data_IF_743127828921
#
_entry.id   IF_743127828921
#
_cell.length_a   1.000
_cell.length_b   1.000
_cell.length_c   1.000
_cell.angle_alpha   90.00
_cell.angle_beta   90.00
_cell.angle_gamma   90.00
#
_symmetry.space_group_name_H-M   'P 1'
#
loop_
_entity.id
_entity.type
_entity.pdbx_description
1 polymer ?
#
# COMPACT_ATOMS: atom_id res chain seq x y z
N UNK A 1 10.01 -15.89 18.35
CA UNK A 1 9.57 -15.00 17.98
C UNK A 1 7.45 -15.11 17.61
N UNK A 2 7.22 -14.10 17.93
CA UNK A 2 5.81 -13.83 17.73
C UNK A 2 4.98 -13.02 16.84
N UNK A 3 4.09 -13.24 15.86
CA UNK A 3 3.98 -12.59 14.36
C UNK A 3 2.73 -11.65 14.89
N UNK A 4 2.93 -10.31 14.20
CA UNK A 4 1.70 -9.48 14.49
C UNK A 4 1.29 -9.01 13.74
N UNK A 5 0.02 -9.15 13.34
CA UNK A 5 -0.58 -9.04 12.15
C UNK A 5 -0.66 -7.12 12.04
N UNK A 6 -0.77 -6.40 10.89
CA UNK A 6 -0.47 -5.03 10.76
C UNK A 6 -1.88 -4.65 10.38
N UNK A 7 -2.38 -5.47 9.07
CA UNK A 7 -3.41 -5.02 8.46
C UNK A 7 -3.93 -6.25 8.11
N UNK A 8 -5.69 -6.00 7.47
CA UNK A 8 -6.17 -7.01 7.25
C UNK A 8 -6.87 -6.36 5.71
N UNK A 9 -7.15 -7.16 5.04
CA UNK A 9 -8.76 -6.73 3.77
C UNK A 9 -9.41 -7.60 3.42
N UNK A 10 -10.36 -8.23 3.11
CA UNK A 10 -11.22 -9.10 2.33
C UNK A 10 -11.17 -9.84 1.62
N UNK A 11 -10.66 -8.86 0.74
CA UNK A 11 -10.72 -8.74 -0.70
C UNK A 11 -9.16 -9.35 -1.49
N UNK A 12 -8.12 -8.70 -0.87
CA UNK A 12 -6.30 -9.21 -0.65
C UNK A 12 -5.73 -8.00 -0.18
N UNK A 13 -4.33 -8.35 -0.09
CA UNK A 13 -2.92 -7.41 0.06
C UNK A 13 -2.40 -7.68 -1.01
N UNK A 14 -1.67 -7.17 -2.21
CA UNK A 14 -1.46 -7.82 -3.11
C UNK A 14 0.52 -7.20 -2.78
N UNK A 15 0.60 -5.99 -3.95
CA UNK A 15 1.89 -5.55 -3.78
C UNK A 15 2.42 -4.89 -2.21
N UNK A 16 3.60 -5.00 -1.82
CA UNK A 16 3.73 -4.31 -0.13
C UNK A 16 5.57 -4.20 -0.54
N UNK A 17 6.10 -3.26 0.45
CA UNK A 17 7.23 -2.48 0.34
C UNK A 17 7.68 -1.84 1.53
N UNK A 18 8.28 -1.72 2.49
CA UNK A 18 8.48 -1.07 3.65
C UNK A 18 9.61 -0.08 3.36
N UNK A 19 8.99 0.79 4.48
CA UNK A 19 10.31 1.90 4.04
C UNK A 19 11.63 1.74 4.01
N UNK A 20 12.69 2.48 4.20
CA UNK A 20 13.94 2.04 4.49
C UNK A 20 14.20 2.22 6.09
N UNK A 21 13.46 3.02 6.67
CA UNK A 21 14.08 2.94 7.81
C UNK A 21 13.02 1.99 8.85
N UNK A 22 12.19 1.60 7.82
CA UNK A 22 11.27 0.37 8.26
C UNK A 22 9.78 0.73 9.14
N UNK A 23 9.82 2.37 9.38
CA UNK A 23 8.54 2.99 10.52
C UNK A 23 7.20 2.59 9.45
N UNK A 24 7.03 2.55 8.05
CA UNK A 24 6.39 2.33 7.64
C UNK A 24 6.20 1.38 6.31
N UNK A 25 5.07 0.86 5.95
CA UNK A 25 4.91 0.03 4.53
C UNK A 25 3.30 0.36 3.65
N UNK A 26 4.22 0.56 2.55
CA UNK A 26 3.49 0.96 1.53
C UNK A 26 2.97 -0.39 1.10
N UNK A 27 1.64 -0.69 0.92
CA UNK A 27 1.00 -1.51 -0.35
C UNK A 27 -0.30 -1.14 -0.86
N UNK A 28 -0.63 -2.37 -1.94
CA UNK A 28 -1.71 -2.20 -2.36
C UNK A 28 -3.21 -2.86 -1.88
N UNK A 29 -3.96 -2.38 -1.90
CA UNK A 29 -4.98 -2.91 -1.77
C UNK A 29 -6.22 -2.85 -2.94
N UNK A 30 -7.03 -3.66 -3.41
CA UNK A 30 -8.04 -3.92 -4.45
C UNK A 30 -9.03 -3.87 -3.53
N UNK A 31 -10.38 -2.90 -4.44
CA UNK A 31 -11.20 -2.25 -3.87
C UNK A 31 -12.20 -2.96 -4.51
N UNK A 32 -14.07 -3.34 -4.03
CA UNK A 32 -14.74 -3.30 -5.03
C UNK A 32 -15.11 -2.51 -6.01
N UNK A 33 -15.54 -3.05 -7.48
CA UNK A 33 -15.40 -2.37 -8.94
C UNK A 33 -13.90 -2.40 -9.68
N UNK A 34 -12.78 -3.39 -9.04
CA UNK A 34 -11.82 -4.16 -9.48
C UNK A 34 -10.98 -3.29 -9.83
N UNK A 35 -11.16 -1.85 -8.76
CA UNK A 35 -9.83 -0.44 -8.91
C UNK A 35 -8.76 -1.20 -8.05
N UNK A 36 -7.54 -0.40 -7.41
CA UNK A 36 -6.86 -0.70 -6.32
C UNK A 36 -6.48 0.62 -6.09
N UNK A 37 -6.02 0.91 -4.72
CA UNK A 37 -5.40 2.02 -3.97
C UNK A 37 -4.45 1.46 -3.27
N UNK A 38 -3.23 2.53 -3.04
CA UNK A 38 -1.89 2.56 -2.09
C UNK A 38 -1.99 3.28 -1.04
N UNK A 39 -1.80 2.32 -0.01
CA UNK A 39 -1.78 2.80 1.32
C UNK A 39 -1.00 3.26 2.33
N UNK A 40 -0.50 3.47 3.19
CA UNK A 40 0.66 3.62 3.95
C UNK A 40 0.22 2.77 5.40
N UNK A 41 0.95 1.95 6.24
CA UNK A 41 0.57 1.56 7.42
C UNK A 41 1.60 1.80 8.21
N UNK A 42 1.59 3.20 9.07
CA UNK A 42 2.50 2.90 10.63
C UNK A 42 3.06 1.68 11.28
N UNK A 43 3.78 0.70 11.02
CA UNK A 43 4.16 -0.20 12.17
C UNK A 43 3.90 -0.22 13.16
N UNK A 44 4.51 0.98 14.31
CA UNK A 44 4.30 1.77 15.15
C UNK A 44 2.79 0.91 16.32
N UNK A 45 1.79 2.16 15.37
CA UNK A 45 0.38 2.61 15.48
C UNK A 45 -0.75 1.17 14.87
N UNK A 46 -0.01 0.95 13.72
CA UNK A 46 -1.33 0.28 12.89
C UNK A 46 -1.95 0.91 12.17
N UNK A 47 -2.15 2.38 12.19
CA UNK A 47 -2.49 3.38 11.37
C UNK A 47 -2.65 3.45 10.03
N UNK A 48 -3.09 3.36 9.35
CA UNK A 48 -3.44 3.37 7.73
C UNK A 48 -3.78 5.04 7.24
N UNK A 49 -3.29 5.47 6.28
CA UNK A 49 -3.54 6.26 5.37
C UNK A 49 -3.79 5.96 3.80
N UNK A 50 -4.68 6.36 2.99
CA UNK A 50 -4.57 6.28 1.93
C UNK A 50 -3.89 7.11 1.08
N UNK A 51 -2.95 6.95 -0.27
CA UNK A 51 -2.06 7.45 -0.77
C UNK A 51 -2.56 7.65 -2.14
N UNK A 52 -3.51 6.76 -2.60
CA UNK A 52 -3.83 7.30 -4.06
C UNK A 52 -5.39 7.28 -4.31
N UNK A 53 -5.81 7.75 -5.07
CA UNK A 53 -7.22 7.23 -5.39
C UNK A 53 -7.83 7.40 -6.36
N UNK A 54 -7.31 5.70 -7.16
CA UNK A 54 -7.17 5.75 -8.23
C UNK A 54 -8.31 5.12 -9.49
N UNK A 55 -8.74 5.66 -10.09
CA UNK A 55 -9.91 5.60 -11.63
C UNK A 55 -9.63 5.79 -12.62
N UNK A 56 -10.16 5.79 -13.30
CA UNK A 56 -11.74 5.04 -13.62
C UNK A 56 -12.03 3.45 -13.27
N UNK A 57 -13.23 3.21 -13.04
CA UNK A 57 -13.38 1.73 -12.85
C UNK A 57 -12.41 0.59 -13.60
N UNK A 58 -11.90 -0.19 -13.01
CA UNK A 58 -10.70 -1.07 -13.06
C UNK A 58 -9.25 -0.32 -12.91
N UNK A 59 -8.74 0.78 -12.96
CA UNK A 59 -7.93 1.35 -13.03
C UNK A 59 -7.11 0.92 -11.47
N UNK A 60 -5.75 0.64 -11.76
CA UNK A 60 -4.95 -0.30 -10.76
C UNK A 60 -3.94 0.83 -10.31
N UNK A 61 -3.78 1.03 -9.27
CA UNK A 61 -2.35 1.49 -8.39
C UNK A 61 -1.73 -0.10 -7.50
N UNK A 62 -0.55 0.51 -8.17
CA UNK A 62 0.01 -1.48 -7.55
C UNK A 62 1.68 -0.90 -7.46
N UNK A 63 2.25 -2.16 -7.03
CA UNK A 63 3.76 -1.94 -6.85
C UNK A 63 4.59 -0.79 -6.67
N UNK A 64 4.41 -0.42 -5.20
CA UNK A 64 4.82 0.46 -4.60
C UNK A 64 6.49 0.54 -4.29
N UNK A 65 7.30 1.66 -4.52
CA UNK A 65 8.45 1.20 -4.40
C UNK A 65 8.67 2.87 -3.65
N UNK A 66 10.04 2.70 -2.35
CA UNK A 66 10.12 3.82 -1.56
C UNK A 66 11.40 3.92 -2.21
N UNK A 67 11.67 5.17 -2.13
CA UNK A 67 12.38 6.05 -2.43
C UNK A 67 13.95 5.68 -1.34
N UNK A 68 15.25 5.36 -1.33
CA UNK A 68 15.92 5.40 -0.67
C UNK A 68 15.98 5.96 0.86
N UNK A 69 15.99 7.44 0.43
CA UNK A 69 15.36 8.81 1.82
C UNK A 69 14.50 8.35 2.41
N UNK A 70 13.38 7.47 2.01
CA UNK A 70 11.97 7.50 2.88
C UNK A 70 10.99 8.64 2.18
N UNK A 71 11.36 9.69 1.29
CA UNK A 71 10.51 10.63 0.91
C UNK A 71 9.71 10.53 0.44
N UNK A 72 9.88 9.77 -0.76
CA UNK A 72 8.97 10.15 -1.91
C UNK A 72 8.64 7.78 -2.54
N UNK A 73 7.63 8.05 -2.98
CA UNK A 73 7.43 6.60 -3.78
C UNK A 73 6.81 6.71 -4.88
N UNK A 74 7.16 5.46 -5.76
CA UNK A 74 6.74 5.63 -7.06
C UNK A 74 6.33 4.11 -7.04
N UNK A 75 5.11 4.18 -8.51
CA UNK A 75 4.02 3.36 -8.18
C UNK A 75 3.40 3.30 -9.65
N UNK A 76 3.38 1.79 -10.47
CA UNK A 76 2.47 1.82 -11.25
C UNK A 76 1.32 1.98 -11.38
N UNK A 77 0.47 2.87 -12.95
CA UNK A 77 -1.03 2.51 -13.07
C UNK A 77 -1.03 1.95 -13.85
N UNK A 78 -2.44 1.05 -14.15
CA UNK A 78 -2.76 0.60 -15.17
C UNK A 78 -4.52 0.68 -15.36
N UNK A 79 -4.86 1.25 -16.81
CA UNK A 79 -6.23 1.22 -16.87
C UNK A 79 -6.56 0.11 -18.04
#
# INVERSE_FOLDING_TARGET
FAARQLTYSSLNIESFQPSPEGDWIAYAQPRQGGTSDLYALEVASGTTRQLTNCTPVLARCTAPDWSPDGTRLIYERTE
#
